data_IF_134032984555
#
_entry.id   IF_134032984555
#
_cell.length_a   1.000
_cell.length_b   1.000
_cell.length_c   1.000
_cell.angle_alpha   90.00
_cell.angle_beta   90.00
_cell.angle_gamma   90.00
#
_symmetry.space_group_name_H-M   'P 1'
#
loop_
_entity.id
_entity.type
_entity.pdbx_description
1 polymer ?
#
# COMPACT_ATOMS: atom_id res chain seq x y z
N UNK A 1 6.55 -20.95 -10.97
CA UNK A 1 6.62 -19.66 -11.80
C UNK A 1 7.75 -19.29 -11.57
N UNK A 2 9.18 -18.83 -11.70
CA UNK A 2 10.34 -18.15 -11.88
C UNK A 2 10.20 -16.54 -10.96
N UNK A 3 10.51 -16.43 -10.09
CA UNK A 3 9.99 -15.44 -9.64
C UNK A 3 11.61 -14.15 -9.69
N UNK A 4 12.22 -14.17 -10.87
CA UNK A 4 14.05 -13.81 -11.07
C UNK A 4 13.29 -13.18 -11.62
N UNK A 5 12.67 -13.45 -13.14
CA UNK A 5 12.61 -13.02 -14.21
C UNK A 5 11.85 -11.27 -14.24
N UNK A 6 10.36 -11.90 -13.18
CA UNK A 6 10.22 -10.33 -12.80
C UNK A 6 10.70 -9.18 -12.36
N UNK A 7 11.70 -9.76 -11.50
CA UNK A 7 12.42 -8.75 -10.39
C UNK A 7 13.72 -7.98 -11.58
N UNK A 8 14.26 -8.96 -11.81
CA UNK A 8 15.02 -8.57 -13.20
C UNK A 8 14.52 -7.35 -13.92
N UNK A 9 13.16 -8.02 -14.49
CA UNK A 9 12.73 -6.86 -15.57
C UNK A 9 12.42 -5.92 -15.03
N UNK A 10 11.33 -6.05 -13.93
CA UNK A 10 11.39 -4.35 -13.16
C UNK A 10 12.70 -3.85 -12.60
N UNK A 11 13.83 -4.37 -12.00
CA UNK A 11 15.01 -3.59 -11.84
C UNK A 11 15.71 -3.22 -13.51
N UNK A 12 15.61 -3.84 -14.17
CA UNK A 12 16.09 -3.57 -15.67
C UNK A 12 15.08 -2.02 -16.42
N UNK A 13 13.80 -2.09 -16.27
CA UNK A 13 13.11 -0.67 -16.62
C UNK A 13 13.45 0.21 -15.83
N UNK A 14 13.92 0.15 -14.22
CA UNK A 14 14.13 0.92 -13.16
C UNK A 14 15.54 1.85 -13.63
N UNK A 15 16.54 0.65 -13.83
CA UNK A 15 17.93 0.96 -13.81
C UNK A 15 17.98 1.87 -15.14
N UNK A 16 17.02 1.60 -16.30
CA UNK A 16 17.12 2.39 -18.18
C UNK A 16 16.69 3.49 -17.63
N UNK A 17 15.47 3.97 -17.13
CA UNK A 17 14.59 5.51 -16.91
C UNK A 17 14.93 6.05 -16.13
N UNK A 18 15.60 5.67 -14.48
CA UNK A 18 16.24 6.25 -13.68
C UNK A 18 17.21 6.57 -13.31
N UNK A 19 18.24 6.46 -13.61
CA UNK A 19 20.08 5.97 -13.27
C UNK A 19 20.72 7.33 -13.61
N UNK A 20 20.37 8.05 -14.83
CA UNK A 20 20.69 9.32 -15.35
C UNK A 20 19.68 10.48 -14.65
N UNK A 21 18.48 10.34 -13.99
CA UNK A 21 17.71 11.35 -13.15
C UNK A 21 17.81 11.63 -12.40
N UNK A 22 18.34 10.48 -11.19
CA UNK A 22 18.24 10.66 -9.98
C UNK A 22 19.90 9.97 -8.97
N UNK A 23 20.21 10.71 -8.28
CA UNK A 23 21.39 10.43 -7.34
C UNK A 23 20.96 8.85 -6.87
N UNK A 24 21.74 7.74 -6.72
CA UNK A 24 21.55 6.48 -6.32
C UNK A 24 20.78 6.14 -4.81
N UNK A 25 20.93 7.15 -4.42
CA UNK A 25 20.11 7.23 -2.80
C UNK A 25 19.00 7.75 -2.83
N UNK A 26 18.23 8.56 -3.82
CA UNK A 26 16.52 9.20 -4.03
C UNK A 26 16.34 7.94 -5.28
N UNK A 27 16.34 7.30 -5.46
CA UNK A 27 15.76 6.13 -6.47
C UNK A 27 14.91 5.23 -5.49
N UNK A 28 15.36 4.89 -4.29
CA UNK A 28 14.88 3.82 -3.31
C UNK A 28 13.76 4.78 -2.87
N UNK A 29 13.49 5.74 -3.11
CA UNK A 29 12.57 6.77 -1.92
C UNK A 29 11.10 6.91 -3.44
N UNK A 30 11.78 6.69 -4.07
CA UNK A 30 10.29 6.84 -5.59
C UNK A 30 10.14 5.26 -5.92
N UNK A 31 10.61 4.19 -6.01
CA UNK A 31 10.48 2.74 -6.68
C UNK A 31 9.86 2.27 -4.90
N UNK A 32 10.27 2.33 -4.09
CA UNK A 32 9.33 1.86 -2.71
C UNK A 32 8.36 2.45 -2.37
N UNK A 33 7.78 3.44 -2.24
CA UNK A 33 6.16 3.43 -2.37
C UNK A 33 5.46 2.92 -3.45
N UNK A 34 5.99 3.33 -4.74
CA UNK A 34 5.48 2.54 -6.60
C UNK A 34 5.36 1.59 -5.93
N UNK A 35 6.28 0.32 -5.54
CA UNK A 35 5.45 -0.98 -5.58
C UNK A 35 5.13 -1.51 -3.92
N UNK A 36 5.44 -0.91 -2.93
CA UNK A 36 5.31 -1.16 -1.69
C UNK A 36 3.44 -0.67 -0.91
N UNK A 37 3.17 0.41 -1.98
CA UNK A 37 1.99 0.69 -1.60
C UNK A 37 0.83 0.02 -2.53
N UNK A 38 1.18 -0.61 -3.56
CA UNK A 38 0.23 -1.36 -4.21
C UNK A 38 0.08 -2.53 -3.71
N UNK A 39 1.17 -3.02 -3.47
CA UNK A 39 1.10 -4.37 -2.41
C UNK A 39 0.45 -4.43 -1.19
N UNK A 40 0.31 -3.24 -0.58
CA UNK A 40 -0.37 -3.14 0.73
C UNK A 40 -2.15 -3.15 0.47
N UNK A 41 -2.08 -2.23 -1.02
CA UNK A 41 -3.61 -2.23 -1.01
C UNK A 41 -4.06 -2.92 -1.63
N UNK A 42 -3.75 -4.10 -2.59
CA UNK A 42 -3.94 -5.34 -2.84
C UNK A 42 -4.28 -6.15 -1.75
N UNK A 43 -3.55 -6.40 -0.58
CA UNK A 43 -3.48 -7.18 1.07
C UNK A 43 -4.73 -6.38 1.39
N UNK A 44 -5.61 -5.64 1.39
CA UNK A 44 -6.50 -5.18 1.78
C UNK A 44 -7.63 -5.08 0.56
N UNK A 45 -7.51 -5.14 -0.22
CA UNK A 45 -8.75 -5.39 -1.53
C UNK A 45 -10.01 -5.76 -0.91
N UNK A 46 -9.72 -7.13 -0.70
CA UNK A 46 -11.15 -7.92 -0.31
C UNK A 46 -11.80 -7.27 1.15
N UNK A 47 -11.15 -6.76 2.23
CA UNK A 47 -11.76 -5.61 2.75
C UNK A 47 -11.75 -4.51 3.08
N UNK A 48 -11.54 -4.05 1.82
CA UNK A 48 -11.24 -2.31 2.23
C UNK A 48 -12.31 -2.05 2.29
N UNK A 49 -13.64 -2.17 1.67
CA UNK A 49 -15.01 -1.67 1.66
C UNK A 49 -15.62 -1.83 3.07
N UNK A 50 -15.41 -2.78 3.92
CA UNK A 50 -15.80 -2.86 4.85
C UNK A 50 -14.85 -2.15 6.07
N UNK A 51 -13.76 -2.37 6.10
CA UNK A 51 -13.16 -0.71 6.55
C UNK A 51 -13.30 0.39 6.57
N UNK A 52 -13.71 0.73 5.46
CA UNK A 52 -14.12 1.95 5.21
C UNK A 52 -15.42 2.29 5.81
N UNK A 53 -16.70 1.54 5.69
CA UNK A 53 -17.63 1.47 6.47
C UNK A 53 -17.66 1.52 8.01
N UNK A 54 -16.94 0.89 8.61
CA UNK A 54 -16.53 0.61 10.18
C UNK A 54 -15.60 2.06 10.67
N UNK A 55 -14.77 2.71 9.75
CA UNK A 55 -14.52 3.71 9.87
C UNK A 55 -15.28 5.10 9.88
N UNK A 56 -16.60 5.13 9.35
CA UNK A 56 -17.56 5.61 8.73
C UNK A 56 -18.41 5.61 10.26
N UNK A 57 -18.92 4.53 10.44
CA UNK A 57 -19.79 4.04 11.81
C UNK A 57 -18.62 4.71 13.08
N UNK A 58 -17.39 4.61 13.49
CA UNK A 58 -16.74 5.24 14.11
C UNK A 58 -16.87 6.53 14.23
N UNK A 59 -16.49 7.20 13.50
CA UNK A 59 -16.72 8.70 12.92
C UNK A 59 -18.08 8.89 13.34
N UNK A 60 -18.47 8.38 13.01
CA UNK A 60 -20.44 9.13 13.18
C UNK A 60 -20.35 8.72 14.80
N UNK A 61 -20.18 8.31 15.60
CA UNK A 61 -20.19 7.78 16.84
C UNK A 61 -19.08 8.92 17.58
N UNK A 62 -18.44 9.30 17.08
CA UNK A 62 -17.36 9.81 17.93
C UNK A 62 -16.18 9.25 18.19
N UNK A 63 -16.20 8.23 18.78
CA UNK A 63 -15.26 7.08 19.10
C UNK A 63 -13.39 7.69 18.80
N UNK A 64 -13.00 7.41 19.81
CA UNK A 64 -11.72 8.47 19.99
C UNK A 64 -10.78 7.01 19.71
N UNK A 65 -11.05 5.99 19.72
CA UNK A 65 -10.21 5.01 19.99
C UNK A 65 -10.70 3.65 18.56
N UNK A 66 -10.52 3.96 17.46
CA UNK A 66 -10.81 2.81 15.69
C UNK A 66 -9.96 1.97 15.36
N UNK A 67 -8.39 2.32 16.17
CA UNK A 67 -7.37 1.42 15.45
C UNK A 67 -7.61 -0.14 15.89
N UNK A 68 -7.89 -0.99 16.47
CA UNK A 68 -8.09 -2.27 17.07
C UNK A 68 -9.49 -2.52 16.98
N UNK A 69 -10.88 -1.79 16.06
CA UNK A 69 -12.10 -2.48 15.20
C UNK A 69 -11.55 -2.04 13.85
N UNK A 70 -10.96 -1.18 13.53
CA UNK A 70 -10.47 -1.35 11.55
C UNK A 70 -9.21 -1.97 11.17
N UNK A 71 -8.31 -2.67 12.65
CA UNK A 71 -7.32 -3.64 11.93
C UNK A 71 -8.12 -5.03 12.18
N UNK A 72 -9.16 -5.56 13.00
CA UNK A 72 -10.07 -6.48 13.22
C UNK A 72 -10.97 -6.57 11.89
N UNK A 73 -11.56 -5.63 11.38
CA UNK A 73 -12.25 -5.20 9.98
C UNK A 73 -11.52 -5.68 8.59
N UNK A 74 -10.02 -5.21 9.12
CA UNK A 74 -8.84 -5.42 7.67
C UNK A 74 -8.85 -6.93 7.87
N UNK A 75 -8.48 -7.59 8.74
CA UNK A 75 -8.36 -8.95 8.95
C UNK A 75 -6.78 -8.81 9.08
N UNK A 76 -6.09 -7.68 9.24
CA UNK A 76 -4.17 -7.62 9.03
C UNK A 76 -3.75 -6.98 10.36
N UNK A 77 -2.67 -6.61 10.65
CA UNK A 77 -1.85 -6.14 11.61
C UNK A 77 -2.12 -4.63 11.03
N UNK A 78 -2.55 -4.16 9.97
CA UNK A 78 -2.61 -3.14 9.55
C UNK A 78 -4.43 -2.40 8.60
N UNK A 79 -3.94 -1.14 8.65
CA UNK A 79 -5.50 -0.92 7.62
C UNK A 79 -5.15 0.84 6.79
N UNK A 80 -6.11 0.89 5.75
CA UNK A 80 -6.00 2.14 4.90
C UNK A 80 -7.88 2.46 4.69
N UNK A 81 -7.89 3.25 5.33
CA UNK A 81 -9.08 4.77 5.27
C UNK A 81 -9.09 5.41 3.94
N UNK A 82 -8.32 5.75 3.69
CA UNK A 82 -8.06 6.41 2.20
C UNK A 82 -8.88 5.75 1.08
N UNK A 83 -9.78 6.63 0.31
CA UNK A 83 -10.58 5.96 -1.12
C UNK A 83 -9.77 6.07 -1.81
N UNK A 84 -8.49 6.47 -1.89
CA UNK A 84 -7.76 6.37 -3.01
C UNK A 84 -7.48 5.06 -3.33
N UNK A 85 -7.02 4.14 -3.86
CA UNK A 85 -6.47 2.96 -4.57
C UNK A 85 -5.38 3.55 -5.59
N UNK A 86 -4.26 3.18 -5.68
CA UNK A 86 -2.94 2.82 -7.17
C UNK A 86 -3.76 2.34 -8.20
#
# INVERSE_FOLDING_TARGET
MSLNWITNYIWGIADDVLRDLYVRGKYRDVILPMTVIPRLDAVLEDNKEKVLEMKKRLDDAKAVEQDAALRQEAGEAFYNTTKFTM
#
